data_IF_670689637050
#
_entry.id   IF_670689637050
#
_cell.length_a   1.000
_cell.length_b   1.000
_cell.length_c   1.000
_cell.angle_alpha   90.00
_cell.angle_beta   90.00
_cell.angle_gamma   90.00
#
_symmetry.space_group_name_H-M   'P 1'
#
loop_
_entity.id
_entity.type
_entity.pdbx_description
1 polymer ?
#
# COMPACT_ATOMS: atom_id res chain seq x y z
N UNK A 1 13.47 -6.81 -14.09
CA UNK A 1 14.35 -5.65 -13.92
C UNK A 1 14.78 -5.69 -12.47
N UNK A 2 16.16 -5.49 -12.01
CA UNK A 2 16.82 -5.20 -10.81
C UNK A 2 15.98 -4.41 -10.45
N UNK A 3 14.99 -5.10 -9.00
CA UNK A 3 14.36 -3.99 -7.76
C UNK A 3 15.44 -3.05 -7.02
N UNK A 4 16.25 -3.65 -6.90
CA UNK A 4 17.30 -3.66 -5.91
C UNK A 4 18.11 -2.62 -6.49
N UNK A 5 18.61 -1.29 -6.17
CA UNK A 5 19.77 -0.70 -6.87
C UNK A 5 21.36 -0.90 -6.16
N UNK A 6 21.38 -2.30 -5.83
CA UNK A 6 22.96 -2.76 -5.33
C UNK A 6 23.69 -3.82 -6.47
N UNK A 7 24.67 -3.70 -6.92
CA UNK A 7 25.45 -4.70 -7.19
C UNK A 7 26.29 -5.58 -6.36
N UNK A 8 26.06 -7.05 -7.05
CA UNK A 8 27.51 -7.29 -6.10
C UNK A 8 28.58 -6.76 -6.15
N UNK A 9 29.55 -6.79 -4.70
CA UNK A 9 30.66 -5.69 -4.73
C UNK A 9 30.89 -4.18 -3.78
N UNK A 10 29.06 -4.05 -4.17
CA UNK A 10 28.73 -2.36 -3.54
C UNK A 10 29.14 -2.66 -1.85
N UNK A 11 29.11 -1.36 -1.25
CA UNK A 11 29.11 -1.63 -0.10
C UNK A 11 27.67 -1.38 0.62
N UNK A 12 27.27 -1.96 1.74
CA UNK A 12 26.17 -2.28 2.69
C UNK A 12 25.53 -0.74 2.78
N UNK A 13 24.32 -0.13 1.74
CA UNK A 13 23.34 0.94 2.18
C UNK A 13 22.08 0.11 2.65
N UNK A 14 21.78 0.01 3.99
CA UNK A 14 20.52 0.22 4.63
C UNK A 14 18.89 1.29 3.47
N UNK A 15 19.84 2.34 3.03
CA UNK A 15 19.14 3.40 2.43
C UNK A 15 18.30 2.59 1.23
N UNK A 16 19.36 1.85 0.70
CA UNK A 16 19.14 1.24 -0.84
C UNK A 16 18.56 -0.17 -0.70
N UNK A 17 18.75 -0.66 0.11
CA UNK A 17 18.16 -2.13 0.77
C UNK A 17 16.16 -1.64 0.89
N UNK A 18 16.17 -0.37 1.67
CA UNK A 18 14.57 0.02 1.96
C UNK A 18 14.44 0.49 0.95
N UNK A 19 14.92 1.28 -0.28
CA UNK A 19 14.26 1.75 -1.70
C UNK A 19 13.98 0.06 -2.40
N UNK A 20 14.74 -1.18 -2.51
CA UNK A 20 13.95 -2.03 -3.07
C UNK A 20 12.93 -2.46 -2.74
N UNK A 21 13.28 -2.90 -1.36
CA UNK A 21 11.56 -3.38 -0.59
C UNK A 21 10.71 -2.92 -0.93
N UNK A 22 10.70 -1.15 -1.03
CA UNK A 22 9.75 -0.23 -0.96
C UNK A 22 9.17 -0.79 -2.95
N UNK A 23 10.55 -0.72 -3.90
CA UNK A 23 9.98 -1.54 -5.05
C UNK A 23 8.93 -2.44 -4.82
N UNK A 24 9.36 -3.77 -4.22
CA UNK A 24 8.71 -4.84 -3.88
C UNK A 24 7.57 -5.14 -3.68
N UNK A 25 7.63 -4.37 -2.54
CA UNK A 25 6.00 -4.01 -1.68
C UNK A 25 5.46 -3.48 -3.28
N UNK A 26 5.41 -2.11 -3.91
CA UNK A 26 4.81 -2.01 -4.67
C UNK A 26 4.59 -2.74 -5.77
N UNK A 27 5.02 -3.86 -6.09
CA UNK A 27 4.93 -5.00 -7.26
C UNK A 27 4.27 -5.81 -6.64
N UNK A 28 3.69 -6.10 -5.44
CA UNK A 28 3.07 -6.90 -4.87
C UNK A 28 1.84 -6.35 -4.61
N UNK A 29 1.82 -5.49 -4.32
CA UNK A 29 0.42 -4.75 -4.19
C UNK A 29 -0.20 -4.82 -4.78
N UNK A 30 0.40 -4.18 -6.10
CA UNK A 30 -0.38 -4.05 -7.48
C UNK A 30 -1.16 -5.20 -8.06
N UNK A 31 -0.16 -6.70 -7.49
CA UNK A 31 -1.06 -8.18 -7.78
C UNK A 31 -2.09 -8.38 -6.39
N UNK A 32 -2.11 -7.49 -5.80
CA UNK A 32 -3.53 -7.50 -4.75
C UNK A 32 -2.93 -8.42 -2.87
N UNK A 33 -1.48 -8.28 -3.62
CA UNK A 33 -0.98 -9.09 -2.17
C UNK A 33 -0.88 -7.88 -1.22
N UNK A 34 -1.46 -7.65 -0.26
CA UNK A 34 -1.45 -6.62 0.74
C UNK A 34 -0.96 -7.28 2.01
N UNK A 35 -1.42 -8.06 2.43
CA UNK A 35 -0.52 -9.02 3.55
C UNK A 35 0.62 -9.77 3.28
N UNK A 36 1.40 -9.09 2.30
CA UNK A 36 2.61 -10.04 2.20
C UNK A 36 4.16 -9.71 3.60
N UNK A 37 4.93 -10.76 3.71
CA UNK A 37 5.74 -10.63 5.06
C UNK A 37 7.01 -11.20 3.95
N UNK A 38 8.32 -10.51 4.72
CA UNK A 38 9.27 -11.17 4.45
C UNK A 38 10.26 -11.46 5.81
N UNK A 39 11.40 -12.35 5.34
CA UNK A 39 12.35 -12.98 6.50
C UNK A 39 13.33 -12.52 5.96
N UNK A 40 14.27 -11.93 6.58
CA UNK A 40 15.13 -10.97 6.24
C UNK A 40 16.34 -11.98 6.97
N UNK A 41 17.38 -12.75 5.62
CA UNK A 41 18.37 -14.09 6.28
C UNK A 41 20.02 -12.85 6.55
N UNK A 42 20.86 -13.04 7.40
CA UNK A 42 21.93 -12.40 6.35
C UNK A 42 23.00 -13.16 7.56
N UNK A 43 24.03 -13.40 6.18
CA UNK A 43 24.97 -14.40 6.14
C UNK A 43 26.60 -13.54 5.99
N UNK A 44 27.50 -13.50 7.47
CA UNK A 44 28.75 -12.82 6.86
C UNK A 44 29.83 -13.76 7.04
N UNK A 45 30.44 -13.53 5.97
CA UNK A 45 31.95 -13.57 5.14
C UNK A 45 33.05 -12.85 5.83
N UNK A 46 33.23 -13.19 7.68
CA UNK A 46 34.18 -12.04 8.33
C UNK A 46 35.62 -12.24 7.44
N UNK A 47 36.23 -13.50 6.86
CA UNK A 47 37.28 -13.90 5.91
C UNK A 47 37.38 -12.15 5.33
N UNK A 48 36.24 -12.75 4.07
CA UNK A 48 36.69 -11.61 2.59
C UNK A 48 35.64 -10.49 2.91
N UNK A 49 35.08 -10.34 4.31
CA UNK A 49 34.41 -8.67 4.79
C UNK A 49 33.33 -8.80 3.52
N UNK A 50 32.49 -9.95 3.69
CA UNK A 50 30.97 -10.05 2.58
C UNK A 50 30.04 -10.11 3.44
N UNK A 51 29.00 -9.38 3.12
CA UNK A 51 27.40 -9.89 3.89
C UNK A 51 26.78 -10.13 2.45
N UNK A 52 25.98 -11.46 2.54
CA UNK A 52 24.96 -11.69 1.65
C UNK A 52 23.53 -11.29 2.42
N UNK A 53 22.60 -11.06 1.62
CA UNK A 53 21.10 -10.42 2.34
C UNK A 53 20.50 -11.21 1.87
N UNK A 54 19.44 -12.26 1.66
CA UNK A 54 18.41 -13.21 1.33
C UNK A 54 17.22 -12.47 2.00
N UNK A 55 16.31 -12.46 0.87
CA UNK A 55 14.70 -12.17 1.54
C UNK A 55 14.13 -13.14 0.85
N UNK A 56 13.03 -14.17 2.35
CA UNK A 56 12.27 -15.04 2.05
C UNK A 56 11.01 -14.20 2.14
N UNK A 57 10.01 -14.00 0.93
CA UNK A 57 8.98 -13.38 0.35
C UNK A 57 8.02 -14.73 0.95
N UNK A 58 7.15 -14.09 1.49
CA UNK A 58 5.62 -14.71 1.31
C UNK A 58 4.44 -14.03 0.28
N UNK A 59 3.92 -14.33 -0.41
CA UNK A 59 2.48 -13.34 -0.37
C UNK A 59 1.26 -13.24 0.45
N UNK A 60 1.29 -14.71 0.45
CA UNK A 60 -0.45 -14.65 1.09
C UNK A 60 -1.37 -14.82 0.41
N UNK A 61 -2.42 -14.46 0.40
CA UNK A 61 -3.80 -14.63 -0.36
C UNK A 61 -4.14 -12.91 -1.04
N UNK A 62 -4.76 -13.07 -2.38
CA UNK A 62 -4.63 -11.96 -2.88
C UNK A 62 -6.38 -11.27 -1.92
N UNK A 63 -6.14 -9.87 -1.83
CA UNK A 63 -7.10 -9.68 -1.50
C UNK A 63 -8.42 -9.02 -1.57
N UNK A 64 -9.18 -8.83 -1.51
CA UNK A 64 -10.74 -8.43 -2.27
C UNK A 64 -11.10 -7.16 -1.09
N UNK A 65 -11.68 -6.01 -1.62
CA UNK A 65 -12.43 -4.81 -0.86
C UNK A 65 -13.56 -5.00 -0.49
N UNK A 66 -14.06 -5.83 0.58
CA UNK A 66 -15.03 -6.17 0.89
C UNK A 66 -16.18 -5.13 1.50
N UNK A 67 -15.87 -4.28 2.15
CA UNK A 67 -16.54 -3.08 2.48
C UNK A 67 -15.95 -1.79 2.45
N UNK A 68 -16.22 -0.42 1.48
CA UNK A 68 -15.80 1.05 2.36
C UNK A 68 -16.57 1.41 2.65
N UNK A 69 -15.93 2.48 4.11
CA UNK A 69 -16.81 2.64 5.09
C UNK A 69 -15.87 4.44 4.84
N UNK A 70 -16.85 5.17 4.64
CA UNK A 70 -16.55 6.71 5.01
C UNK A 70 -17.27 7.39 5.76
N UNK A 71 -16.48 8.47 7.16
CA UNK A 71 -16.66 8.82 7.78
C UNK A 71 -17.01 10.35 7.98
N UNK A 72 -17.50 11.09 8.66
CA UNK A 72 -17.68 12.35 8.64
C UNK A 72 -17.59 13.18 7.09
N UNK A 73 -19.03 12.40 6.31
CA UNK A 73 -19.57 12.94 5.06
C UNK A 73 -20.78 13.57 5.00
N UNK A 74 -20.57 15.22 4.96
CA UNK A 74 -21.92 15.43 5.37
C UNK A 74 -23.63 15.23 3.72
N UNK A 75 -24.27 15.13 4.31
CA UNK A 75 -25.11 14.84 3.13
C UNK A 75 -25.26 15.46 1.64
N UNK A 76 -24.69 16.87 1.90
CA UNK A 76 -25.11 17.45 1.24
C UNK A 76 -24.11 16.93 -0.08
N UNK A 77 -22.79 16.17 0.40
CA UNK A 77 -21.26 15.99 -0.18
C UNK A 77 -21.36 14.09 -0.55
N UNK A 78 -22.13 13.81 -0.02
CA UNK A 78 -22.53 11.98 -0.30
C UNK A 78 -22.39 11.86 -1.58
N UNK A 79 -23.30 11.85 -2.54
CA UNK A 79 -23.23 11.62 -3.65
C UNK A 79 -21.68 12.24 -4.47
N UNK A 80 -21.20 13.61 -4.26
CA UNK A 80 -20.01 13.74 -4.60
C UNK A 80 -18.82 12.58 -4.51
N UNK A 81 -18.76 12.23 -2.93
CA UNK A 81 -18.36 11.77 -2.26
C UNK A 81 -17.96 10.08 -2.85
N UNK A 82 -19.41 9.61 -3.35
CA UNK A 82 -19.10 8.35 -3.68
C UNK A 82 -19.10 8.09 -5.26
N UNK A 83 -19.20 9.02 -5.87
CA UNK A 83 -18.63 9.17 -7.22
C UNK A 83 -17.19 8.92 -7.16
N UNK A 84 -16.63 10.16 -6.48
CA UNK A 84 -15.01 10.09 -6.53
C UNK A 84 -14.48 8.86 -5.80
N UNK A 85 -15.31 7.67 -5.04
CA UNK A 85 -14.87 6.72 -4.62
C UNK A 85 -14.96 5.51 -6.11
N UNK A 86 -15.72 6.08 -7.09
CA UNK A 86 -15.85 4.64 -8.13
C UNK A 86 -14.53 3.96 -8.48
N UNK A 87 -13.35 4.31 -8.30
CA UNK A 87 -12.32 3.82 -8.92
C UNK A 87 -11.71 2.09 -8.21
N UNK A 88 -12.30 2.20 -6.97
CA UNK A 88 -13.03 1.55 -5.07
C UNK A 88 -13.91 0.58 -5.31
N UNK A 89 -14.45 -0.56 -6.29
CA UNK A 89 -15.71 -1.46 -6.40
C UNK A 89 -15.18 -2.12 -4.78
N UNK A 90 -16.47 -2.62 -4.28
CA UNK A 90 -16.70 -3.74 -3.54
C UNK A 90 -16.87 -4.53 -4.31
N UNK A 91 -15.96 -6.34 -3.78
CA UNK A 91 -16.04 -7.38 -4.05
C UNK A 91 -15.03 -7.14 -5.41
N UNK A 92 -13.99 -6.14 -5.64
CA UNK A 92 -12.91 -5.62 -6.48
C UNK A 92 -11.55 -6.29 -5.94
N UNK A 93 -10.86 -6.98 -6.32
CA UNK A 93 -9.22 -6.96 -6.27
C UNK A 93 -8.84 -5.72 -5.76
N UNK A 94 -8.44 -5.85 -4.56
CA UNK A 94 -7.74 -4.52 -3.90
C UNK A 94 -6.65 -4.25 -4.97
N UNK A 95 -6.71 -3.05 -5.17
CA UNK A 95 -5.37 -1.98 -5.89
C UNK A 95 -5.05 -1.11 -5.39
N UNK A 96 -3.52 -0.40 -4.83
CA UNK A 96 -3.05 0.94 -4.17
C UNK A 96 -3.56 1.77 -4.95
N UNK A 97 -3.32 1.47 -6.60
CA UNK A 97 -3.62 2.76 -7.49
C UNK A 97 -5.25 3.16 -8.02
N UNK A 98 -6.36 2.16 -7.68
CA UNK A 98 -7.45 2.58 -7.33
C UNK A 98 -7.52 3.01 -5.90
N UNK A 99 -7.12 2.66 -4.94
CA UNK A 99 -7.09 3.60 -3.50
C UNK A 99 -6.68 4.96 -4.06
N UNK A 100 -5.65 5.02 -4.41
CA UNK A 100 -4.62 6.73 -4.39
C UNK A 100 -5.55 7.35 -6.00
N UNK A 101 -6.35 7.09 -6.48
CA UNK A 101 -7.05 7.39 -7.57
C UNK A 101 -8.34 8.18 -6.77
N UNK A 102 -8.88 7.24 -6.03
CA UNK A 102 -10.20 7.66 -5.24
C UNK A 102 -9.89 8.76 -4.20
N UNK A 103 -8.80 8.58 -3.54
CA UNK A 103 -8.39 9.63 -2.71
C UNK A 103 -8.07 11.02 -3.72
N UNK A 104 -7.08 11.10 -4.97
CA UNK A 104 -6.90 12.09 -5.41
C UNK A 104 -8.16 12.95 -6.09
N UNK A 105 -9.48 12.34 -6.18
CA UNK A 105 -10.45 12.53 -6.79
C UNK A 105 -11.59 13.20 -5.35
N UNK A 106 -11.26 12.57 -4.14
CA UNK A 106 -12.26 13.10 -2.90
C UNK A 106 -11.14 14.66 -2.84
N UNK A 107 -9.86 14.51 -2.87
CA UNK A 107 -9.13 16.03 -2.88
C UNK A 107 -9.37 17.07 -4.18
N UNK A 108 -9.34 16.10 -5.30
CA UNK A 108 -9.89 17.17 -5.79
C UNK A 108 -11.36 17.99 -6.00
N UNK A 109 -12.26 17.24 -4.83
CA UNK A 109 -13.38 18.05 -4.41
C UNK A 109 -13.08 19.48 -4.14
N UNK A 110 -12.14 19.39 -3.20
CA UNK A 110 -11.46 20.77 -2.64
C UNK A 110 -12.53 21.16 -1.41
N UNK A 111 -13.72 20.46 -1.07
CA UNK A 111 -14.42 20.45 0.42
C UNK A 111 -13.65 19.75 1.37
N UNK A 112 -12.66 19.01 1.36
CA UNK A 112 -11.99 18.28 2.44
C UNK A 112 -10.84 18.44 2.64
N UNK A 113 -9.76 18.49 3.57
CA UNK A 113 -9.13 18.79 4.25
C UNK A 113 -8.18 17.62 3.12
N UNK A 114 -6.45 17.75 2.60
CA UNK A 114 -6.19 17.04 1.83
C UNK A 114 -5.66 15.35 2.59
N UNK A 115 -6.02 14.30 1.73
CA UNK A 115 -5.83 13.07 2.38
C UNK A 115 -5.54 12.57 1.80
N UNK A 116 -4.62 11.46 2.56
CA UNK A 116 -3.21 10.69 2.02
C UNK A 116 -3.85 9.04 2.12
N UNK A 117 -2.93 8.18 1.29
CA UNK A 117 -3.14 6.84 1.65
C UNK A 117 -3.09 6.31 2.83
N UNK A 118 -1.90 6.94 3.46
CA UNK A 118 -1.75 7.18 4.96
C UNK A 118 -2.71 7.04 5.92
N UNK A 119 -3.96 8.03 5.52
CA UNK A 119 -5.32 8.20 6.44
C UNK A 119 -5.93 7.05 6.30
N UNK A 120 -5.84 6.61 5.59
CA UNK A 120 -7.15 5.08 5.50
C UNK A 120 -6.31 4.17 5.71
N UNK A 121 -7.43 3.84 6.64
CA UNK A 121 -7.07 2.37 7.49
C UNK A 121 -7.77 1.45 6.92
N UNK A 122 -6.73 0.18 6.95
CA UNK A 122 -7.33 -1.05 6.13
C UNK A 122 -7.21 -2.05 7.31
N UNK A 123 -8.21 -2.73 7.67
CA UNK A 123 -9.10 -3.84 8.06
C UNK A 123 -8.79 -4.78 7.02
N UNK A 124 -8.08 -6.15 8.21
CA UNK A 124 -8.33 -7.29 7.39
C UNK A 124 -9.24 -8.59 8.47
N UNK A 125 -10.69 -8.70 8.03
CA UNK A 125 -11.08 -9.49 8.99
C UNK A 125 -11.45 -10.91 8.70
N UNK A 126 -10.61 -11.46 7.85
CA UNK A 126 -10.41 -12.77 7.56
C UNK A 126 -9.54 -12.82 5.98
N UNK A 127 -8.67 -14.13 5.98
CA UNK A 127 -7.66 -13.96 4.81
C UNK A 127 -8.79 -14.06 3.64
N UNK A 128 -8.01 -13.10 2.63
CA UNK A 128 -8.59 -12.18 1.41
C UNK A 128 -9.23 -11.31 1.35
N UNK A 129 -10.27 -10.97 2.29
CA UNK A 129 -10.81 -9.26 2.47
C UNK A 129 -10.08 -8.60 3.47
N UNK A 130 -10.33 -7.23 2.11
CA UNK A 130 -9.83 -5.51 3.11
C UNK A 130 -11.41 -4.82 3.34
N UNK A 131 -11.20 -3.86 4.22
CA UNK A 131 -11.93 -2.78 4.80
C UNK A 131 -11.20 -1.97 4.36
N UNK A 132 -11.82 -0.76 3.62
CA UNK A 132 -11.21 0.53 3.81
C UNK A 132 -12.06 1.06 4.29
N UNK A 133 -11.46 2.12 5.30
CA UNK A 133 -12.09 3.18 6.35
C UNK A 133 -11.32 4.44 6.22
N UNK A 134 -12.21 5.49 5.77
CA UNK A 134 -11.66 6.64 5.68
C UNK A 134 -12.37 7.99 6.11
N UNK A 135 -12.13 8.74 7.13
CA UNK A 135 -12.58 9.81 7.55
C UNK A 135 -12.02 11.14 6.82
N UNK A 136 -12.70 11.91 6.38
CA UNK A 136 -12.72 12.56 5.94
C UNK A 136 -13.13 14.14 6.93
N UNK A 137 -12.43 15.21 6.45
CA UNK A 137 -12.74 16.36 7.50
C UNK A 137 -12.69 17.46 7.16
N UNK A 138 -14.32 18.34 6.92
CA UNK A 138 -14.10 19.60 6.05
C UNK A 138 -13.19 20.79 6.36
N UNK A 139 -12.60 21.22 5.15
CA UNK A 139 -11.97 22.49 4.87
C UNK A 139 -12.46 23.37 5.86
N UNK A 140 -12.28 24.30 7.40
CA UNK A 140 -12.96 25.26 7.66
C UNK A 140 -12.55 26.67 6.18
#
# INVERSE_FOLDING_TARGET
>A
RAQFPIKPGDAVRSAEIKIGLEKVKAMYEDRGYVNWSYVPEQVFDHPNRRMSLTFWLTEGVPHYVRRITVGNVPAAYDARVRDALKPIEEASLFRPAALEAAIENVNRLGVFQPISRRDCKLAFPHSGAVDLSLTLRLRE
#
